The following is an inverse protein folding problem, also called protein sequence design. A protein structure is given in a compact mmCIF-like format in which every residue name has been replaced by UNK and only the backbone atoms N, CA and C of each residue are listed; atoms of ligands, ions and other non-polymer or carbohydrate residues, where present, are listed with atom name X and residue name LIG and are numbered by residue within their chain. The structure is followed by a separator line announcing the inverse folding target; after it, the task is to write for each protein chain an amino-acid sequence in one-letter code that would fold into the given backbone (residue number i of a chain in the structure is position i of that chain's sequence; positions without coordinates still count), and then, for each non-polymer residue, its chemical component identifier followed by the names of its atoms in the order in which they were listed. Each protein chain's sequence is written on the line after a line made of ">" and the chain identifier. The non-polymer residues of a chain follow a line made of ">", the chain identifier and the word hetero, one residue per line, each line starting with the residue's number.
data_IF_539703688845
#
_entry.id   IF_539703688845
#
_cell.length_a   1.000
_cell.length_b   1.000
_cell.length_c   1.000
_cell.angle_alpha   90.00
_cell.angle_beta   90.00
_cell.angle_gamma   90.00
#
_symmetry.space_group_name_H-M   'P 1'
#
loop_
_entity.id
_entity.type
_entity.pdbx_description
1 polymer ?
#
# COMPACT_ATOMS: atom_id res chain seq x y z
N UNK A 1 0.16 -11.98 -19.33
CA UNK A 1 -0.55 -11.27 -18.25
C UNK A 1 0.07 -11.00 -17.47
N UNK A 2 1.33 -11.04 -17.25
CA UNK A 2 2.57 -10.20 -16.22
C UNK A 2 3.19 -9.11 -16.82
N UNK A 3 3.40 -9.21 -18.29
CA UNK A 3 4.30 -7.80 -18.37
C UNK A 3 3.32 -6.99 -18.65
N UNK A 4 2.13 -6.78 -18.91
CA UNK A 4 1.35 -5.61 -18.92
C UNK A 4 0.94 -4.85 -17.70
N UNK A 5 0.95 -5.61 -16.21
CA UNK A 5 1.03 -5.15 -15.07
C UNK A 5 1.98 -4.62 -14.57
N UNK A 6 3.53 -5.45 -14.57
CA UNK A 6 5.01 -4.37 -14.30
C UNK A 6 4.95 -3.44 -15.15
N UNK A 7 4.47 -3.39 -16.65
CA UNK A 7 4.54 -1.92 -17.30
C UNK A 7 3.84 -0.66 -16.44
N UNK A 8 2.59 -1.30 -16.02
CA UNK A 8 1.67 -0.30 -15.50
C UNK A 8 1.73 0.04 -14.44
N UNK A 9 2.41 -0.99 -13.34
CA UNK A 9 3.27 -0.32 -12.34
C UNK A 9 4.63 1.02 -12.44
N UNK A 10 5.09 0.44 -12.95
CA UNK A 10 6.00 1.40 -13.87
C UNK A 10 5.78 2.63 -13.95
N UNK A 11 4.64 3.04 -14.69
CA UNK A 11 3.84 3.97 -15.48
C UNK A 11 2.82 4.92 -14.10
N UNK A 12 2.39 4.13 -13.38
CA UNK A 12 2.28 4.90 -12.19
C UNK A 12 3.24 5.47 -11.13
N UNK A 13 4.30 4.61 -10.87
CA UNK A 13 5.19 5.03 -10.46
C UNK A 13 5.85 6.43 -11.04
N UNK A 14 5.89 6.48 -11.88
CA UNK A 14 6.32 7.46 -12.56
C UNK A 14 5.35 8.36 -12.83
N UNK A 15 4.12 8.51 -13.02
CA UNK A 15 3.18 9.61 -12.93
C UNK A 15 3.44 10.20 -10.89
N UNK A 16 3.58 8.76 -10.34
CA UNK A 16 3.33 9.33 -8.76
C UNK A 16 4.20 10.77 -8.35
N UNK A 17 5.67 10.39 -9.29
CA UNK A 17 7.37 10.96 -8.80
C UNK A 17 6.64 12.33 -10.10
N UNK A 18 6.57 12.46 -10.98
CA UNK A 18 6.90 13.18 -11.97
C UNK A 18 5.16 14.12 -11.88
N UNK A 19 3.87 13.62 -12.13
CA UNK A 19 2.91 14.54 -11.99
C UNK A 19 2.66 15.58 -11.18
N UNK A 20 2.88 17.05 -11.19
CA UNK A 20 2.69 17.55 -9.95
C UNK A 20 1.72 17.50 -9.02
N UNK A 21 0.12 17.36 -9.82
CA UNK A 21 -0.90 17.67 -8.90
C UNK A 21 -0.99 16.14 -8.03
N UNK A 22 -0.05 14.67 -8.72
CA UNK A 22 -0.38 13.79 -7.66
C UNK A 22 0.84 13.96 -6.63
N UNK A 23 1.79 14.06 -7.42
CA UNK A 23 3.37 14.35 -6.50
C UNK A 23 3.41 15.37 -4.99
N UNK A 24 2.30 16.65 -5.31
CA UNK A 24 1.92 17.57 -4.33
C UNK A 24 1.21 16.95 -3.13
N UNK A 25 0.26 15.86 -3.35
CA UNK A 25 -0.94 15.47 -2.70
C UNK A 25 -0.01 14.54 -1.94
N UNK A 26 1.04 13.07 -2.76
CA UNK A 26 1.56 12.30 -2.22
C UNK A 26 2.96 13.04 -0.60
N UNK A 27 3.48 13.96 -1.24
CA UNK A 27 3.79 14.60 -0.14
C UNK A 27 3.46 15.65 1.08
N UNK A 28 2.12 15.63 0.43
CA UNK A 28 1.48 16.97 1.93
C UNK A 28 1.15 15.75 3.07
N UNK A 29 1.91 16.68 4.30
CA UNK A 29 1.73 16.30 5.40
C UNK A 29 0.41 16.83 6.27
N UNK A 30 -0.58 15.95 5.99
CA UNK A 30 -2.01 16.38 6.47
C UNK A 30 -2.08 16.14 8.04
N UNK A 31 -1.32 16.32 8.95
CA UNK A 31 -1.35 15.88 10.14
C UNK A 31 -1.08 17.22 10.74
N UNK A 32 -0.32 18.30 10.01
CA UNK A 32 0.41 19.69 10.23
C UNK A 32 -0.60 20.88 9.70
N UNK A 33 -1.68 21.33 10.15
CA UNK A 33 -1.88 22.57 10.10
C UNK A 33 -1.39 23.50 10.21
N UNK A 34 -0.50 24.43 9.52
CA UNK A 34 -0.06 25.46 9.77
C UNK A 34 -0.68 26.49 10.86
N UNK A 35 -0.62 27.43 11.66
CA UNK A 35 -1.64 28.47 12.51
C UNK A 35 -1.82 29.38 11.11
N UNK A 36 -1.23 29.84 10.28
CA UNK A 36 -1.86 30.30 9.24
C UNK A 36 -2.16 29.52 8.22
N UNK A 37 -2.14 28.09 8.14
CA UNK A 37 -3.41 27.45 7.25
C UNK A 37 -2.60 27.00 5.90
N UNK A 38 -1.22 27.18 6.14
CA UNK A 38 -0.25 26.59 4.68
C UNK A 38 -0.08 24.76 5.26
N UNK A 39 -0.27 24.16 4.43
CA UNK A 39 0.36 22.94 4.06
C UNK A 39 2.05 22.68 3.96
N UNK A 40 2.46 21.51 4.73
CA UNK A 40 3.92 21.26 4.84
C UNK A 40 3.83 20.38 4.11
N UNK A 41 5.06 20.01 3.78
CA UNK A 41 5.46 18.41 2.65
C UNK A 41 5.96 17.52 4.34
N UNK A 42 5.68 15.96 4.13
CA UNK A 42 6.42 15.17 4.91
C UNK A 42 7.58 15.98 4.83
N UNK A 43 8.34 15.23 5.97
CA UNK A 43 10.08 15.98 6.69
C UNK A 43 11.23 14.24 6.39
N UNK A 44 11.87 14.46 5.82
CA UNK A 44 13.03 13.51 5.73
C UNK A 44 12.92 12.68 6.85
N UNK A 45 13.36 13.35 8.35
CA UNK A 45 13.53 12.69 9.20
C UNK A 45 14.86 11.52 9.37
N UNK A 46 15.68 11.68 8.11
CA UNK A 46 17.16 11.23 7.97
C UNK A 46 18.16 11.68 7.40
N UNK A 47 19.72 11.38 7.83
CA UNK A 47 20.42 11.92 7.05
C UNK A 47 20.94 11.56 5.08
N UNK A 48 20.38 10.53 5.50
CA UNK A 48 20.69 9.64 3.67
C UNK A 48 20.42 10.20 3.10
N UNK A 49 19.71 11.13 2.19
CA UNK A 49 19.94 12.06 0.88
C UNK A 49 20.41 13.45 1.61
N UNK A 50 21.34 13.39 2.40
CA UNK A 50 21.76 14.53 2.05
C UNK A 50 21.58 15.74 2.58
N UNK A 51 20.21 16.05 3.09
CA UNK A 51 18.96 17.22 3.17
C UNK A 51 19.35 16.98 4.58
N UNK A 52 19.35 18.32 5.18
CA UNK A 52 18.43 18.59 6.76
C UNK A 52 17.44 17.46 6.58
N UNK A 53 17.67 16.71 7.97
CA UNK A 53 16.74 15.73 8.40
C UNK A 53 15.00 16.60 8.65
N UNK A 54 15.25 17.93 9.63
CA UNK A 54 13.73 17.90 9.67
C UNK A 54 13.11 19.20 7.84
N UNK A 55 14.08 18.96 6.98
CA UNK A 55 13.69 19.81 5.96
C UNK A 55 12.73 18.91 5.30
N UNK A 56 11.81 19.40 4.93
CA UNK A 56 10.55 18.62 4.17
C UNK A 56 10.85 18.08 2.89
N UNK A 57 10.16 16.93 2.40
CA UNK A 57 10.70 16.40 0.61
C UNK A 57 9.91 17.40 -0.35
N UNK A 58 10.66 18.06 -1.08
CA UNK A 58 10.49 18.48 -1.95
C UNK A 58 10.05 17.75 -3.30
N UNK A 59 9.04 18.52 -4.47
CA UNK A 59 8.98 17.92 -5.29
C UNK A 59 10.49 17.83 -6.63
N UNK A 60 11.32 19.50 -5.94
CA UNK A 60 12.29 19.19 -7.17
C UNK A 60 13.69 18.26 -6.88
N UNK A 61 13.62 17.44 -5.51
CA UNK A 61 13.90 16.62 -4.97
C UNK A 61 14.29 15.00 -5.94
N UNK A 62 12.95 14.95 -6.94
CA UNK A 62 12.94 14.15 -7.55
C UNK A 62 13.59 14.77 -9.51
N UNK A 63 13.14 15.70 -9.66
CA UNK A 63 13.89 16.45 -10.60
C UNK A 63 15.36 16.43 -10.64
N UNK A 64 16.23 16.68 -9.35
CA UNK A 64 17.28 16.87 -9.43
C UNK A 64 18.13 15.65 -9.23
N UNK A 65 17.57 14.59 -8.86
CA UNK A 65 18.16 13.71 -8.18
C UNK A 65 17.62 12.24 -9.42
N UNK A 66 16.28 12.10 -10.15
CA UNK A 66 15.90 11.34 -10.67
C UNK A 66 14.56 10.51 -9.87
N UNK A 67 13.85 10.04 -10.53
CA UNK A 67 13.04 9.50 -10.02
C UNK A 67 12.83 8.14 -9.09
N UNK A 68 14.18 7.05 -9.37
CA UNK A 68 14.72 6.21 -8.58
C UNK A 68 15.27 6.58 -7.30
N UNK A 69 15.25 7.78 -6.62
CA UNK A 69 16.38 8.49 -6.07
C UNK A 69 15.56 8.39 -4.53
N UNK A 70 14.72 7.65 -4.14
CA UNK A 70 13.71 7.08 -3.25
C UNK A 70 13.41 5.91 -3.45
N UNK A 71 13.57 4.91 -3.09
CA UNK A 71 13.60 3.52 -3.31
C UNK A 71 13.98 2.74 -2.29
N UNK A 72 12.98 1.38 -2.38
CA UNK A 72 12.81 0.34 -1.36
C UNK A 72 13.91 -0.21 -0.67
N UNK A 73 13.70 -0.51 0.85
CA UNK A 73 14.69 -0.62 1.88
C UNK A 73 15.12 -1.54 0.99
N UNK A 74 14.80 -2.49 1.16
CA UNK A 74 15.12 -4.10 0.15
C UNK A 74 16.41 -3.68 -1.22
N UNK A 75 15.92 -2.59 -1.59
CA UNK A 75 16.99 -2.13 -2.63
C UNK A 75 18.01 -1.83 -1.87
N UNK A 76 18.35 -1.02 -1.47
CA UNK A 76 19.16 -0.19 -0.58
C UNK A 76 20.25 -1.31 -0.36
N UNK A 77 22.04 -0.54 -0.66
CA UNK A 77 23.38 -1.05 0.33
C UNK A 77 23.37 -0.88 1.71
N UNK A 78 23.76 -2.51 1.46
CA UNK A 78 23.59 -3.61 3.12
C UNK A 78 24.09 -2.53 4.48
N UNK A 79 25.07 -1.49 4.02
CA UNK A 79 25.67 -0.67 4.98
C UNK A 79 24.59 -0.03 5.59
N UNK A 80 23.57 1.13 4.56
CA UNK A 80 22.84 2.12 4.47
C UNK A 80 21.37 1.03 5.52
N UNK A 81 21.09 -0.31 5.31
CA UNK A 81 20.01 -0.69 6.05
C UNK A 81 20.53 -1.28 7.20
N UNK A 82 22.08 -1.71 7.14
CA UNK A 82 22.68 -1.70 8.85
C UNK A 82 22.22 -0.51 9.93
N UNK A 83 22.65 0.77 9.10
CA UNK A 83 23.00 2.11 9.89
C UNK A 83 21.46 2.30 10.20
N UNK A 84 20.53 2.26 9.79
CA UNK A 84 19.24 2.76 9.43
C UNK A 84 18.57 1.50 10.48
N UNK A 85 18.97 0.35 10.75
CA UNK A 85 18.34 -0.43 12.18
C UNK A 85 18.56 -0.20 13.13
N UNK A 86 20.45 0.44 12.99
CA UNK A 86 20.96 0.52 14.16
C UNK A 86 20.35 1.94 14.63
N UNK A 87 20.07 2.79 13.79
CA UNK A 87 19.87 4.72 14.53
C UNK A 87 18.66 5.13 14.68
N UNK A 88 17.58 3.43 14.20
CA UNK A 88 16.52 3.96 14.19
C UNK A 88 15.22 2.56 14.38
N UNK A 89 15.93 1.86 14.48
CA UNK A 89 15.02 0.66 15.15
C UNK A 89 14.04 0.14 13.71
N UNK A 90 15.01 0.66 12.18
CA UNK A 90 13.72 0.31 11.92
C UNK A 90 13.77 -1.29 10.92
N UNK A 91 13.29 -2.32 11.10
CA UNK A 91 13.19 -3.53 11.03
C UNK A 91 11.63 -3.78 10.11
N UNK A 92 12.38 -3.98 9.22
CA UNK A 92 11.08 -4.71 7.89
C UNK A 92 11.08 -6.14 8.04
N UNK A 93 9.50 -6.05 7.98
CA UNK A 93 9.02 -8.27 8.21
C UNK A 93 8.72 -8.62 6.97
N UNK A 94 9.26 -9.41 7.09
CA UNK A 94 8.83 -10.62 5.64
C UNK A 94 7.55 -10.73 5.51
N UNK A 95 7.09 -10.67 4.14
CA UNK A 95 6.11 -11.27 3.78
C UNK A 95 4.63 -12.17 4.73
N UNK A 96 5.94 -13.30 4.79
CA UNK A 96 4.84 -14.25 5.56
C UNK A 96 4.66 -14.24 6.72
N UNK A 97 5.34 -13.26 7.75
CA UNK A 97 4.86 -12.72 8.87
C UNK A 97 3.68 -12.17 8.80
N UNK A 98 3.83 -11.32 7.86
CA UNK A 98 2.42 -10.37 8.24
C UNK A 98 1.44 -11.17 7.35
N UNK A 99 1.55 -12.29 6.53
CA UNK A 99 0.65 -13.06 6.33
C UNK A 99 -0.32 -13.68 7.32
N UNK A 100 0.91 -14.34 8.24
CA UNK A 100 0.22 -14.88 9.55
C UNK A 100 -0.27 -13.87 10.23
N UNK A 101 -0.22 -13.03 11.01
CA UNK A 101 -0.62 -11.65 11.85
C UNK A 101 -1.86 -11.24 11.24
N UNK A 102 -2.00 -11.01 10.03
CA UNK A 102 -3.27 -10.45 9.11
C UNK A 102 -3.97 -11.45 8.93
N UNK A 103 -3.95 -12.91 9.11
CA UNK A 103 -4.71 -14.48 9.18
C UNK A 103 -5.22 -14.20 10.50
N UNK A 104 -4.63 -14.45 11.65
CA UNK A 104 -5.00 -14.02 13.02
C UNK A 104 -5.96 -12.73 13.20
N UNK A 105 -5.83 -11.90 12.38
CA UNK A 105 -6.67 -10.43 12.75
C UNK A 105 -8.18 -10.67 11.79
N UNK A 106 -8.04 -11.10 10.74
CA UNK A 106 -8.90 -11.49 10.00
C UNK A 106 -9.96 -13.11 10.54
N UNK A 107 -9.48 -13.73 11.40
CA UNK A 107 -9.64 -15.09 11.83
C UNK A 107 -10.64 -14.23 13.18
N UNK A 108 -10.17 -13.61 13.96
CA UNK A 108 -10.71 -12.56 15.15
C UNK A 108 -12.16 -11.43 14.43
N UNK A 109 -12.09 -10.92 13.14
CA UNK A 109 -13.04 -10.52 12.38
C UNK A 109 -14.08 -11.31 11.82
N UNK A 110 -13.44 -12.33 10.86
CA UNK A 110 -14.24 -13.39 10.23
C UNK A 110 -14.73 -14.60 11.61
N UNK A 111 -14.39 -15.07 12.44
CA UNK A 111 -14.48 -16.18 13.15
C UNK A 111 -14.34 -17.79 12.42
N UNK A 112 -13.40 -17.50 11.45
CA UNK A 112 -12.87 -18.66 10.34
C UNK A 112 -11.99 -18.13 10.55
N UNK A 113 -10.67 -19.62 10.04
CA UNK A 113 -9.67 -19.40 9.83
C UNK A 113 -9.61 -19.58 8.28
N UNK A 114 -8.22 -19.34 7.81
CA UNK A 114 -7.54 -19.27 6.49
C UNK A 114 -8.69 -18.91 5.71
N UNK A 115 -9.51 -17.68 5.80
CA UNK A 115 -10.47 -17.16 4.87
C UNK A 115 -9.76 -16.45 3.59
N UNK A 116 -8.76 -16.14 3.79
CA UNK A 116 -7.64 -15.41 2.51
C UNK A 116 -6.58 -16.52 1.61
N UNK A 117 -6.07 -17.42 2.43
CA UNK A 117 -5.34 -18.20 1.95
C UNK A 117 -4.97 -19.20 2.94
N UNK A 118 -4.26 -20.35 2.88
CA UNK A 118 -3.76 -21.45 3.53
C UNK A 118 -2.30 -21.16 3.80
N UNK A 119 -1.76 -21.27 5.36
CA UNK A 119 -0.29 -21.19 5.45
C UNK A 119 0.21 -22.74 5.31
N UNK A 120 1.50 -22.53 4.32
CA UNK A 120 2.09 -23.85 4.44
C UNK A 120 3.31 -23.74 5.26
N UNK A 121 4.14 -24.04 6.43
CA UNK A 121 5.21 -24.49 7.11
C UNK A 121 6.49 -25.11 5.91
N UNK A 122 7.13 -24.71 5.94
CA UNK A 122 8.75 -25.37 5.30
C UNK A 122 9.38 -26.03 6.35
N UNK A 123 10.64 -26.66 6.04
CA UNK A 123 11.20 -27.12 7.09
C UNK A 123 12.84 -25.71 7.68
N UNK A 124 12.64 -25.39 6.69
CA UNK A 124 13.86 -23.80 6.95
C UNK A 124 12.79 -22.89 7.95
N UNK A 125 11.58 -23.26 8.27
CA UNK A 125 11.15 -22.27 9.40
C UNK A 125 10.39 -21.21 8.38
N UNK A 126 10.86 -21.01 6.86
CA UNK A 126 9.79 -19.86 6.23
C UNK A 126 8.47 -21.01 5.99
N UNK A 127 7.37 -19.86 5.64
CA UNK A 127 6.12 -20.26 5.50
C UNK A 127 5.56 -19.74 4.29
N UNK A 128 5.10 -20.50 3.47
CA UNK A 128 4.32 -20.16 2.23
C UNK A 128 3.05 -20.02 1.93
N UNK A 129 2.57 -19.05 1.13
CA UNK A 129 0.62 -19.31 1.81
C UNK A 129 0.20 -19.65 0.12
N UNK A 130 -1.14 -20.41 0.00
CA UNK A 130 -1.65 -20.73 -1.06
C UNK A 130 -3.29 -19.90 -0.59
N UNK A 131 -3.24 -18.95 -1.57
CA UNK A 131 -4.43 -18.26 -1.78
C UNK A 131 -5.47 -19.41 -2.31
N UNK A 132 -6.63 -19.06 -1.01
CA UNK A 132 -8.26 -19.86 -0.99
C UNK A 132 -8.99 -18.95 -2.42
N UNK A 133 -9.54 -20.41 -3.33
CA UNK A 133 -10.36 -19.86 -4.36
C UNK A 133 -11.55 -19.78 -4.46
N UNK A 134 -12.24 -20.36 -3.28
CA UNK A 134 -13.63 -20.06 -2.62
C UNK A 134 -13.73 -18.49 -2.30
N UNK A 135 -14.96 -17.85 -2.27
CA UNK A 135 -15.57 -17.02 -1.57
C UNK A 135 -15.30 -16.52 -0.07
N UNK A 136 -14.95 -15.63 0.02
CA UNK A 136 -15.26 -15.00 1.72
C UNK A 136 -16.59 -15.35 2.26
N UNK A 137 -16.59 -15.85 3.51
CA UNK A 137 -17.46 -15.99 3.90
C UNK A 137 -17.42 -15.09 5.53
N UNK A 138 -19.05 -14.69 5.45
CA UNK A 138 -19.11 -13.38 6.74
C UNK A 138 -20.26 -14.10 7.60
N UNK A 139 -19.72 -14.01 9.24
CA UNK A 139 -20.41 -14.42 10.14
C UNK A 139 -21.86 -13.93 9.64
N UNK A 140 -22.65 -14.55 10.80
CA UNK A 140 -24.17 -13.71 10.69
C UNK A 140 -23.93 -12.42 11.66
N UNK A 141 -25.00 -11.88 10.73
CA UNK A 141 -24.90 -10.33 11.29
C UNK A 141 -23.94 -9.16 10.61
N UNK A 142 -23.11 -9.56 10.04
CA UNK A 142 -21.75 -8.74 9.57
C UNK A 142 -21.99 -8.96 8.08
N UNK A 143 -21.45 -8.13 6.80
CA UNK A 143 -21.89 -8.21 5.32
C UNK A 143 -20.37 -8.07 5.15
N UNK A 144 -20.28 -8.21 3.83
CA UNK A 144 -18.80 -8.21 3.02
C UNK A 144 -18.12 -6.23 3.12
N UNK A 145 -19.62 -5.74 2.87
CA UNK A 145 -19.29 -3.95 3.30
C UNK A 145 -18.96 -3.64 4.47
N UNK A 146 -18.95 -4.00 5.53
CA UNK A 146 -18.65 -4.10 7.35
C UNK A 146 -17.10 -4.30 7.05
N UNK A 147 -16.67 -5.65 6.36
CA UNK A 147 -15.46 -5.84 6.33
C UNK A 147 -14.72 -4.83 5.76
N UNK A 148 -15.16 -4.48 4.27
CA UNK A 148 -14.30 -3.49 3.18
C UNK A 148 -14.29 -2.08 4.61
N UNK A 149 -15.21 -1.31 5.03
CA UNK A 149 -15.31 -0.41 6.50
C UNK A 149 -14.55 -0.82 7.40
N UNK A 150 -14.08 -1.57 7.93
CA UNK A 150 -13.34 -2.14 8.72
C UNK A 150 -12.24 -1.39 9.14
N UNK A 151 -11.77 -0.34 9.88
CA UNK A 151 -10.65 0.28 10.82
C UNK A 151 -9.59 -0.90 10.32
N UNK A 152 -8.11 -0.47 9.99
CA UNK A 152 -7.52 -0.44 10.22
C UNK A 152 -5.99 -0.05 9.86
N UNK A 153 -5.02 -0.12 11.21
CA UNK A 153 -4.03 0.71 11.65
C UNK A 153 -2.90 -0.23 11.43
N UNK A 154 -1.74 -0.16 11.03
CA UNK A 154 -0.25 -0.44 11.08
C UNK A 154 0.46 0.71 11.69
N UNK A 155 0.87 0.62 12.69
CA UNK A 155 2.08 1.56 13.74
C UNK A 155 3.47 1.48 13.17
N UNK A 156 4.33 1.96 13.14
CA UNK A 156 6.12 2.55 12.55
C UNK A 156 5.51 0.94 11.06
N UNK A 157 4.94 1.68 10.19
CA UNK A 157 4.15 0.92 8.87
C UNK A 157 5.27 0.77 8.09
N UNK A 158 5.90 1.72 8.58
CA UNK A 158 7.89 1.53 6.86
C UNK A 158 6.90 1.73 5.82
N UNK A 159 7.25 0.79 4.61
CA UNK A 159 6.64 0.35 3.40
C UNK A 159 5.06 0.09 3.46
N UNK A 160 4.59 -0.34 4.54
CA UNK A 160 3.14 -0.66 4.78
C UNK A 160 2.83 -2.07 4.39
N UNK A 161 4.00 -3.35 4.69
CA UNK A 161 3.72 -4.34 4.03
C UNK A 161 2.53 -5.44 4.83
N UNK A 162 2.10 -4.56 5.88
CA UNK A 162 1.19 -5.42 6.52
C UNK A 162 -0.54 -4.81 5.63
N UNK A 163 -0.72 -3.64 5.00
CA UNK A 163 -1.35 -2.89 4.29
C UNK A 163 -1.67 -3.29 3.05
N UNK A 164 -0.56 -3.03 2.62
CA UNK A 164 -0.92 -3.69 0.68
C UNK A 164 0.79 -4.55 0.81
N UNK A 165 0.78 -5.02 -0.09
CA UNK A 165 1.83 -6.69 -0.25
C UNK A 165 1.77 -6.45 -2.10
N UNK A 166 3.10 -5.70 -2.57
CA UNK A 166 3.36 -5.67 -3.76
C UNK A 166 4.46 -6.31 -3.92
N UNK A 167 5.23 -6.35 -3.05
CA UNK A 167 6.41 -7.11 -3.06
C UNK A 167 7.06 -7.26 -1.38
N UNK A 168 7.93 -8.14 -1.11
CA UNK A 168 8.50 -8.78 -0.08
C UNK A 168 9.64 -7.65 0.86
N UNK A 169 9.32 -6.66 1.87
CA UNK A 169 9.62 -5.78 2.24
C UNK A 169 11.23 -6.15 2.48
N UNK A 170 11.54 -7.46 2.80
CA UNK A 170 12.96 -7.77 2.98
C UNK A 170 13.77 -8.01 1.80
N UNK A 171 13.17 -8.16 0.28
CA UNK A 171 13.52 -8.69 -0.24
C UNK A 171 13.83 -8.09 -1.80
N UNK A 172 12.68 -7.63 -1.72
CA UNK A 172 11.77 -6.36 -3.19
C UNK A 172 11.87 -7.69 -3.48
N UNK A 173 10.95 -8.90 -3.55
CA UNK A 173 10.50 -9.81 -4.52
C UNK A 173 9.49 -9.30 -4.80
N UNK A 174 9.07 -8.91 -6.04
CA UNK A 174 7.27 -8.71 -6.37
C UNK A 174 6.75 -10.21 -6.02
N UNK A 175 5.77 -9.64 -5.40
CA UNK A 175 4.26 -10.70 -5.43
C UNK A 175 2.59 -10.33 -6.06
N UNK A 176 2.77 -11.50 -6.87
CA UNK A 176 1.81 -11.48 -7.87
C UNK A 176 0.48 -11.29 -7.31
N UNK A 177 -0.80 -10.35 -7.55
CA UNK A 177 -1.76 -9.50 -7.48
C UNK A 177 -3.06 -11.20 -6.58
N UNK A 178 -3.03 -11.91 -7.18
CA UNK A 178 -3.26 -12.73 -6.97
C UNK A 178 -3.02 -13.76 -5.55
N UNK A 179 -1.65 -13.60 -5.19
CA UNK A 179 -0.99 -13.86 -3.56
C UNK A 179 -0.89 -12.34 -2.66
N UNK A 180 -1.26 -11.58 -3.25
CA UNK A 180 -0.93 -10.69 -2.01
C UNK A 180 -2.04 -10.90 -0.93
N UNK A 181 -1.41 -10.26 0.07
CA UNK A 181 -1.50 -10.76 1.83
C UNK A 181 -1.90 -9.44 2.36
N UNK A 182 -1.68 -8.35 1.66
CA UNK A 182 -2.27 -6.79 2.76
C UNK A 182 -3.52 -6.83 2.96
N UNK A 183 -3.62 -5.90 4.29
CA UNK A 183 -5.15 -6.42 4.33
C UNK A 183 -5.94 -5.37 3.41
N UNK A 184 -5.00 -4.37 2.88
CA UNK A 184 -6.15 -3.50 1.67
C UNK A 184 -6.54 -4.48 0.21
N UNK A 185 -5.25 -5.37 -0.01
CA UNK A 185 -5.49 -6.71 -0.89
C UNK A 185 -6.69 -7.32 -1.02
N UNK A 186 -6.55 -7.35 0.36
CA UNK A 186 -7.95 -8.64 0.80
C UNK A 186 -9.32 -7.88 0.99
N UNK A 187 -9.48 -6.71 1.39
CA UNK A 187 -10.36 -5.76 0.73
C UNK A 187 -10.36 -5.85 -0.61
N UNK A 188 -9.95 -5.54 -1.35
CA UNK A 188 -9.83 -5.27 -2.91
C UNK A 188 -10.15 -6.61 -3.28
N UNK A 189 -9.74 -7.77 -2.75
CA UNK A 189 -10.56 -9.41 -3.25
C UNK A 189 -11.74 -9.59 -2.67
N UNK A 190 -12.25 -9.16 -1.52
CA UNK A 190 -13.80 -9.13 -1.21
C UNK A 190 -14.55 -8.14 -1.97
N UNK A 191 -14.13 -7.05 -2.59
CA UNK A 191 -15.11 -5.94 -3.63
C UNK A 191 -15.02 -6.44 -4.53
N UNK A 192 -14.03 -7.45 -5.18
CA UNK A 192 -13.93 -8.39 -6.45
C UNK A 192 -14.74 -9.18 -6.71
N UNK A 193 -15.06 -9.80 -5.60
CA UNK A 193 -16.14 -11.03 -4.83
C UNK A 193 -17.46 -10.64 -4.85
N UNK A 194 -17.74 -9.90 -4.53
CA UNK A 194 -19.23 -9.48 -4.34
C UNK A 194 -19.52 -7.62 -4.92
N UNK A 195 -18.99 -7.58 -5.89
CA UNK A 195 -19.35 -6.63 -7.18
C UNK A 195 -19.66 -7.55 -8.61
N UNK A 196 -20.91 -6.92 -9.37
CA UNK A 196 -20.58 -7.38 -10.85
C UNK A 196 -19.54 -7.04 -11.97
N UNK A 197 -19.18 -7.96 -12.49
CA UNK A 197 -17.86 -7.77 -13.26
C UNK A 197 -18.29 -7.19 -14.70
N UNK A 198 -19.46 -7.24 -15.23
CA UNK A 198 -19.46 -6.64 -16.21
C UNK A 198 -19.08 -5.06 -16.52
N UNK A 199 -18.34 -5.02 -17.79
CA UNK A 199 -17.66 -3.63 -17.79
C UNK A 199 -18.82 -2.49 -17.82
N UNK A 200 -19.60 -2.42 -17.26
CA UNK A 200 -20.89 -1.15 -17.59
C UNK A 200 -20.33 -0.18 -16.57
N UNK A 201 -20.83 0.99 -17.08
CA UNK A 201 -20.83 2.42 -16.26
C UNK A 201 -20.89 2.35 -14.46
N UNK A 202 -22.46 1.78 -14.22
CA UNK A 202 -22.98 1.63 -12.91
C UNK A 202 -21.79 0.43 -11.78
N UNK A 203 -21.45 -0.52 -12.52
CA UNK A 203 -20.77 -1.41 -11.80
C UNK A 203 -19.18 -1.23 -11.78
N UNK A 204 -18.96 -0.21 -12.57
CA UNK A 204 -17.49 0.41 -12.47
C UNK A 204 -17.69 1.38 -11.51
N UNK A 205 -18.65 2.49 -11.22
CA UNK A 205 -18.55 3.26 -10.40
C UNK A 205 -19.24 2.71 -8.66
N UNK A 206 -19.66 1.13 -8.95
CA UNK A 206 -20.01 0.76 -7.81
C UNK A 206 -18.76 -0.05 -7.48
N UNK A 207 -17.86 -0.29 -7.58
CA UNK A 207 -16.53 -1.10 -7.36
C UNK A 207 -15.52 0.28 -7.00
N UNK A 208 -15.43 1.51 -8.10
CA UNK A 208 -14.76 2.49 -7.63
C UNK A 208 -15.43 2.84 -6.25
N UNK A 209 -16.65 3.55 -5.79
CA UNK A 209 -16.65 3.63 -4.32
C UNK A 209 -16.44 2.88 -3.54
N UNK A 210 -16.47 0.95 -3.28
CA UNK A 210 -16.18 0.16 -2.68
C UNK A 210 -14.68 0.38 -2.51
N UNK A 211 -14.04 0.52 -3.81
CA UNK A 211 -12.57 0.52 -3.52
C UNK A 211 -11.37 1.83 -2.51
N UNK A 212 -12.75 3.03 -3.11
CA UNK A 212 -12.08 4.29 -1.72
C UNK A 212 -12.49 3.70 -0.93
N UNK A 213 -13.74 3.28 -0.28
CA UNK A 213 -13.89 3.41 0.83
C UNK A 213 -12.91 2.31 1.73
N UNK A 214 -12.02 0.88 0.88
CA UNK A 214 -11.62 0.53 1.17
C UNK A 214 -10.18 1.50 1.94
N UNK A 215 -9.80 2.23 0.56
CA UNK A 215 -8.29 3.07 1.28
C UNK A 215 -8.39 3.97 2.02
N UNK A 216 -9.58 5.01 2.76
CA UNK A 216 -10.03 5.33 3.88
C UNK A 216 -10.32 4.70 4.71
N UNK A 217 -10.23 3.48 4.97
CA UNK A 217 -10.64 2.62 6.05
C UNK A 217 -9.14 1.93 6.24
N UNK A 218 -8.35 2.15 6.09
CA UNK A 218 -6.33 1.50 6.19
C UNK A 218 -6.26 2.42 6.72
N UNK A 219 -4.78 2.69 7.78
CA UNK A 219 -4.28 3.87 8.63
C UNK A 219 -2.58 3.16 8.59
N UNK A 220 -1.98 4.07 7.88
CA UNK A 220 -0.55 3.69 8.64
C UNK A 220 0.26 4.75 9.43
N UNK A 221 0.97 4.34 10.18
CA UNK A 221 1.66 5.75 10.81
C UNK A 221 3.36 5.03 10.94
N UNK A 222 4.13 6.01 10.39
CA UNK A 222 5.50 5.70 10.22
C UNK A 222 5.93 7.27 10.59
N UNK A 223 7.35 7.22 11.14
CA UNK A 223 8.48 8.82 11.54
C UNK A 223 8.81 9.19 10.24
N UNK A 224 9.57 8.31 9.46
CA UNK A 224 10.16 8.74 8.63
C UNK A 224 9.47 9.15 7.29
N UNK A 225 10.02 10.32 6.84
CA UNK A 225 9.08 11.01 5.27
C UNK A 225 9.29 9.78 4.12
N UNK A 226 10.47 9.61 3.94
CA UNK A 226 10.88 8.42 2.93
C UNK A 226 10.03 7.19 3.31
N UNK A 227 9.86 6.48 4.19
CA UNK A 227 8.95 5.29 3.97
C UNK A 227 7.25 5.91 4.07
N UNK A 228 6.99 6.72 4.92
CA UNK A 228 5.81 7.75 4.47
C UNK A 228 5.47 7.76 3.00
N UNK A 229 6.21 7.91 2.27
CA UNK A 229 6.13 8.57 0.51
C UNK A 229 6.14 7.21 -0.22
N UNK A 230 6.94 6.18 0.14
CA UNK A 230 7.06 4.54 -0.46
C UNK A 230 5.71 4.04 0.28
N UNK A 231 5.06 4.10 1.27
CA UNK A 231 3.72 3.29 1.74
C UNK A 231 2.56 4.18 0.60
N UNK A 232 2.37 5.22 0.98
CA UNK A 232 1.42 5.92 0.17
C UNK A 232 1.98 5.77 -1.61
N UNK A 233 2.69 5.58 -1.99
CA UNK A 233 3.05 5.16 -3.17
C UNK A 233 2.49 4.00 -3.55
N UNK A 234 2.92 3.19 -2.48
CA UNK A 234 2.43 1.56 -2.56
C UNK A 234 1.42 1.36 -2.74
N UNK A 235 -0.09 1.55 -1.93
CA UNK A 235 -0.99 2.15 -1.51
C UNK A 235 -1.80 2.52 -3.37
N UNK A 236 -1.31 3.29 -3.78
CA UNK A 236 -1.69 4.45 -4.78
C UNK A 236 -1.52 2.96 -6.46
N UNK A 237 -0.42 2.57 -6.58
CA UNK A 237 -0.10 1.43 -7.28
C UNK A 237 -1.20 0.24 -7.15
N UNK A 238 -1.10 0.12 -5.98
CA UNK A 238 -1.74 -1.47 -5.64
C UNK A 238 -3.39 -0.85 -5.99
N UNK A 239 -4.07 -0.13 -5.85
CA UNK A 239 -5.21 0.72 -6.19
C UNK A 239 -5.37 0.12 -7.64
N UNK A 240 -4.58 0.91 -8.62
CA UNK A 240 -4.02 0.97 -10.12
C UNK A 240 -3.86 -0.14 -10.36
N UNK A 241 -3.18 -1.10 -9.68
CA UNK A 241 -3.24 -2.53 -10.63
C UNK A 241 -4.68 -3.44 -9.97
N UNK A 242 -4.99 -3.00 -9.26
CA UNK A 242 -6.80 -3.81 -8.83
C UNK A 242 -7.69 -3.37 -9.72
N UNK A 243 -7.32 -2.36 -10.12
CA UNK A 243 -8.60 -1.41 -10.80
C UNK A 243 -8.15 -1.97 -12.46
N UNK A 244 -7.17 -1.56 -12.89
CA UNK A 244 -6.75 -2.19 -14.04
C UNK A 244 -6.97 -3.90 -14.56
N UNK A 245 -6.58 -4.55 -13.34
CA UNK A 245 -6.81 -6.25 -13.46
C UNK A 245 -8.86 -6.50 -13.47
N UNK A 246 -9.20 -5.52 -12.70
CA UNK A 246 -10.62 -5.74 -13.10
C UNK A 246 -11.42 -5.18 -14.27
N UNK A 247 -10.49 -3.87 -14.81
CA UNK A 247 -11.69 -3.43 -16.01
C UNK A 247 -10.51 -3.42 -17.11
N UNK A 248 -9.17 -3.82 -17.18
CA UNK A 248 -8.68 -4.46 -18.75
C UNK A 248 -8.25 -2.81 -18.76
N UNK A 249 -7.82 -1.76 -17.65
CA UNK A 249 -6.99 -0.65 -18.10
C UNK A 249 -6.69 0.09 -17.15
N UNK A 250 -5.94 1.17 -16.82
CA UNK A 250 -5.51 2.03 -16.11
C UNK A 250 -6.78 2.85 -15.46
N UNK A 251 -6.72 3.37 -14.50
CA UNK A 251 -7.78 4.57 -13.91
C UNK A 251 -7.25 5.68 -14.86
N UNK A 252 -8.10 6.73 -15.09
CA UNK A 252 -7.86 8.22 -14.96
C UNK A 252 -7.19 8.81 -14.33
N UNK A 253 -6.03 10.03 -14.30
CA UNK A 253 -5.74 10.86 -13.63
C UNK A 253 -6.51 11.08 -12.66
N UNK A 254 -7.92 11.75 -12.33
CA UNK A 254 -8.91 12.19 -11.36
C UNK A 254 -8.73 11.26 -10.48
N UNK A 255 -9.13 9.79 -10.88
CA UNK A 255 -9.35 9.14 -10.16
C UNK A 255 -7.81 8.43 -9.44
N UNK A 256 -7.04 8.73 -10.12
CA UNK A 256 -5.16 8.90 -9.68
C UNK A 256 -5.20 9.73 -8.55
N UNK A 257 -5.64 10.94 -8.96
CA UNK A 257 -5.50 12.45 -8.14
C UNK A 257 -6.45 11.64 -6.59
N UNK A 258 -7.44 11.26 -6.52
CA UNK A 258 -8.40 11.10 -5.92
C UNK A 258 -8.22 9.79 -5.11
N UNK A 259 -7.56 9.41 -5.28
CA UNK A 259 -6.45 7.91 -4.31
C UNK A 259 -5.78 8.64 -3.78
N UNK A 260 -4.23 9.51 -4.00
CA UNK A 260 -3.36 10.02 -3.83
C UNK A 260 -3.62 11.06 -2.71
N UNK A 261 -5.28 12.02 -2.49
CA UNK A 261 -5.81 12.87 -1.25
C UNK A 261 -5.91 11.86 -0.60
N UNK A 262 -6.38 10.65 -0.32
CA UNK A 262 -6.62 9.70 0.51
C UNK A 262 -6.20 9.41 1.17
N UNK A 263 -5.03 8.71 0.47
CA UNK A 263 -3.68 8.04 0.98
C UNK A 263 -3.16 8.86 1.83
N UNK A 264 -2.93 10.21 1.03
CA UNK A 264 -2.29 11.10 1.75
C UNK A 264 -2.61 11.67 3.39
N UNK A 265 -4.26 11.34 3.64
CA UNK A 265 -5.01 12.09 4.61
C UNK A 265 -4.63 10.42 5.83
N UNK A 266 -4.66 9.68 5.21
CA UNK A 266 -4.55 8.02 5.76
C UNK A 266 -2.96 7.16 6.28
N UNK A 267 -1.91 8.26 6.04
CA UNK A 267 -0.74 8.24 6.23
C UNK A 267 0.21 9.12 6.47
#
# INVERSE_FOLDING_TARGET
>A
MTTTLDSLAADIIRIARTDHNVLSMLLCDQTLTLLNGERRNISWLTHEYGQDSLAPIRESFFQERGIDAISPRALKHESLRTARSKARAEVFTPTWVCNMQNNLVDECWLGIPDAFNTTLAREDGVHEWQPTITPVRFPEGKTWKDYVKSKRLEVACGEAPYLVSRYDATTACPIPISHRVGILDRKFRVIDENTPSEPTVANKRLWLRKALQAVQSVYGYDWQGDNVFLSRESILVSFCEYYARRWGRRPKLPTIMKVAEIVAAVL
#
